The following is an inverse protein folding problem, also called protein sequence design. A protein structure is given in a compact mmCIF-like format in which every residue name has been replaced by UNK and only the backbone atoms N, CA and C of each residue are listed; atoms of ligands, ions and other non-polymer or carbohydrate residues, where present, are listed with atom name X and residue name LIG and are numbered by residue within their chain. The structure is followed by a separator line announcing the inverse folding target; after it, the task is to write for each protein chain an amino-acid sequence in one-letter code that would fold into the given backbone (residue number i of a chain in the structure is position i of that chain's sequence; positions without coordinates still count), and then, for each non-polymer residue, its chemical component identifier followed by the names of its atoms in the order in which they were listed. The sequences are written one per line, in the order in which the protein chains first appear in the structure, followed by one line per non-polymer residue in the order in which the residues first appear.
data_IF_069833145479
#
_entry.id   IF_069833145479
#
_cell.length_a   1.000
_cell.length_b   1.000
_cell.length_c   1.000
_cell.angle_alpha   90.00
_cell.angle_beta   90.00
_cell.angle_gamma   90.00
#
_symmetry.space_group_name_H-M   'P 1'
#
loop_
_entity.id
_entity.type
_entity.pdbx_description
1 polymer ?
#
# COMPACT_ATOMS: atom_id res chain seq x y z
N UNK A 1 -15.62 7.31 26.00
CA UNK A 1 -15.48 6.78 25.49
C UNK A 1 -15.56 5.11 25.46
N UNK A 2 -16.33 4.53 24.38
CA UNK A 2 -16.40 3.23 24.26
C UNK A 2 -15.87 2.28 23.43
N UNK A 3 -14.95 1.42 23.45
CA UNK A 3 -14.15 0.67 22.54
C UNK A 3 -15.03 -0.65 22.09
N UNK A 4 -14.92 -1.03 21.15
CA UNK A 4 -15.04 -2.22 20.90
C UNK A 4 -14.06 -2.98 19.71
N UNK A 5 -14.21 -4.32 19.47
CA UNK A 5 -13.47 -5.08 18.69
C UNK A 5 -14.39 -6.12 17.50
N UNK A 6 -14.11 -6.32 16.52
CA UNK A 6 -15.28 -6.17 15.73
C UNK A 6 -15.06 -7.35 14.27
N UNK A 7 -15.45 -8.67 14.21
CA UNK A 7 -14.50 -9.81 13.53
C UNK A 7 -15.13 -9.45 12.16
N UNK A 8 -15.35 -8.25 11.64
CA UNK A 8 -15.62 -7.61 10.42
C UNK A 8 -16.16 -6.95 9.88
N UNK A 9 -16.00 -5.81 9.00
CA UNK A 9 -15.99 -4.81 8.54
C UNK A 9 -17.64 -4.46 8.27
N UNK A 10 -18.63 -5.08 8.25
CA UNK A 10 -20.06 -4.82 8.04
C UNK A 10 -20.87 -4.90 9.21
N UNK A 11 -19.93 -4.76 10.33
CA UNK A 11 -20.71 -4.19 11.54
C UNK A 11 -20.57 -2.72 11.61
N UNK A 12 -20.23 -2.13 10.85
CA UNK A 12 -19.65 -0.68 10.70
C UNK A 12 -20.86 -0.42 8.96
N UNK A 13 -21.40 0.88 9.07
CA UNK A 13 -22.05 1.75 8.18
C UNK A 13 -21.24 2.70 6.74
N UNK A 14 -21.03 1.73 6.01
CA UNK A 14 -20.00 2.38 5.36
C UNK A 14 -19.54 3.81 4.85
N UNK A 15 -20.47 4.74 5.24
CA UNK A 15 -20.90 6.22 5.46
C UNK A 15 -19.70 6.77 6.74
N UNK A 16 -20.35 6.37 7.57
CA UNK A 16 -19.57 6.29 9.11
C UNK A 16 -18.51 5.81 9.05
N UNK A 17 -18.02 5.04 8.71
CA UNK A 17 -16.35 4.69 8.30
C UNK A 17 -15.68 5.15 7.60
N UNK A 18 -16.14 5.57 6.14
CA UNK A 18 -15.37 6.39 5.24
C UNK A 18 -15.52 7.87 5.62
N UNK A 19 -16.13 8.27 6.33
CA UNK A 19 -16.16 9.73 7.01
C UNK A 19 -14.41 10.06 7.10
N UNK A 20 -14.08 9.04 8.58
CA UNK A 20 -12.56 8.87 9.05
C UNK A 20 -11.64 8.92 8.18
N UNK A 21 -11.92 8.45 6.70
CA UNK A 21 -10.90 8.07 5.68
C UNK A 21 -10.38 9.34 4.99
N UNK A 22 -8.93 9.65 5.14
CA UNK A 22 -8.45 11.03 4.75
C UNK A 22 -8.01 10.75 3.20
N UNK A 23 -7.92 11.58 2.84
CA UNK A 23 -7.60 12.21 0.81
C UNK A 23 -8.34 10.62 0.49
N UNK A 24 -9.02 10.37 0.66
CA UNK A 24 -10.43 8.87 0.70
C UNK A 24 -9.53 8.23 -0.24
N UNK A 25 -8.40 7.74 0.87
CA UNK A 25 -7.52 6.63 0.76
C UNK A 25 -8.66 4.71 0.23
N UNK A 26 -8.28 4.31 -1.13
CA UNK A 26 -8.89 3.23 -1.36
C UNK A 26 -8.85 1.95 -0.64
N UNK A 27 -7.43 2.00 0.14
CA UNK A 27 -7.02 0.77 0.83
C UNK A 27 -7.84 0.51 2.10
N UNK A 28 -8.41 2.35 2.58
CA UNK A 28 -9.00 1.87 3.58
C UNK A 28 -10.56 2.03 3.86
N UNK A 29 -11.16 2.34 2.58
CA UNK A 29 -12.24 2.36 2.16
C UNK A 29 -12.93 1.39 2.87
N UNK A 30 -14.55 1.43 3.13
CA UNK A 30 -15.40 -0.36 3.43
C UNK A 30 -15.87 -0.52 2.75
N UNK A 31 -15.54 -0.55 1.29
CA UNK A 31 -15.85 -0.96 0.32
C UNK A 31 -14.66 -1.96 -0.22
N UNK A 32 -13.40 -1.41 0.34
CA UNK A 32 -12.22 -2.25 -0.22
C UNK A 32 -12.13 -3.69 0.80
N UNK A 33 -12.57 -3.03 2.29
CA UNK A 33 -12.20 -3.83 3.00
C UNK A 33 -13.12 -4.91 2.91
N UNK A 34 -14.25 -4.66 2.76
CA UNK A 34 -15.56 -5.53 2.61
C UNK A 34 -15.18 -6.19 1.46
N UNK A 35 -15.03 -6.29 0.48
CA UNK A 35 -14.55 -6.65 -0.60
C UNK A 35 -13.59 -8.05 -0.14
N UNK A 36 -12.48 -7.61 0.41
CA UNK A 36 -11.46 -8.68 0.64
C UNK A 36 -12.25 -9.61 1.80
N UNK A 37 -13.14 -9.37 2.46
CA UNK A 37 -14.07 -10.28 3.33
C UNK A 37 -15.26 -11.20 2.48
N UNK A 38 -15.69 -10.61 2.12
CA UNK A 38 -16.65 -11.22 1.12
C UNK A 38 -16.35 -12.11 0.01
N UNK A 39 -14.98 -12.09 -0.39
CA UNK A 39 -14.73 -12.95 -1.30
C UNK A 39 -13.93 -13.97 -1.17
N UNK A 40 -13.54 -13.67 0.84
CA UNK A 40 -12.61 -14.82 1.11
C UNK A 40 -10.96 -14.75 1.15
N UNK A 41 -10.62 -13.19 0.21
CA UNK A 41 -9.42 -12.94 0.45
C UNK A 41 -8.49 -12.66 1.67
N UNK A 42 -9.23 -12.41 2.44
CA UNK A 42 -8.62 -12.70 4.17
C UNK A 42 -9.02 -13.72 4.89
N UNK A 43 -8.91 -14.02 6.64
CA UNK A 43 -9.45 -15.17 6.85
C UNK A 43 -8.74 -15.91 6.98
N UNK A 44 -8.89 -17.15 7.94
CA UNK A 44 -7.97 -18.36 8.46
C UNK A 44 -7.15 -18.75 7.00
N UNK A 45 -7.99 -18.59 5.82
CA UNK A 45 -6.96 -19.38 4.77
C UNK A 45 -5.96 -18.57 4.46
N UNK A 46 -5.45 -17.58 4.55
CA UNK A 46 -4.90 -16.47 5.13
C UNK A 46 -3.89 -16.13 5.52
N UNK A 47 -4.24 -16.24 7.01
CA UNK A 47 -4.20 -15.78 8.24
C UNK A 47 -4.05 -14.34 8.50
N UNK A 48 -5.21 -13.77 7.97
CA UNK A 48 -5.48 -11.80 8.14
C UNK A 48 -7.08 -11.93 8.81
N UNK A 49 -6.92 -12.54 10.17
CA UNK A 49 -8.29 -12.36 10.85
C UNK A 49 -9.06 -11.14 11.22
N UNK A 50 -9.67 -10.47 10.61
CA UNK A 50 -10.16 -9.25 11.18
C UNK A 50 -10.72 -9.37 12.60
N UNK A 51 -10.12 -7.93 13.09
CA UNK A 51 -10.53 -7.58 14.69
C UNK A 51 -10.75 -5.76 14.40
N UNK A 52 -11.20 -5.37 13.47
CA UNK A 52 -11.17 -3.68 13.29
C UNK A 52 -12.04 -3.77 14.74
N UNK A 53 -10.85 -2.25 15.11
CA UNK A 53 -11.43 -1.20 16.48
C UNK A 53 -12.50 -0.36 16.02
N UNK A 54 -13.10 0.03 16.90
CA UNK A 54 -13.69 1.33 17.11
C UNK A 54 -13.83 1.96 18.64
N UNK A 55 -14.10 3.12 18.10
CA UNK A 55 -13.86 4.18 19.28
C UNK A 55 -15.78 5.23 19.07
N UNK A 56 -16.60 4.81 20.48
CA UNK A 56 -17.63 5.64 20.21
C UNK A 56 -17.49 6.70 21.14
N UNK A 57 -17.88 7.73 20.62
CA UNK A 57 -18.18 8.96 22.12
C UNK A 57 -20.02 9.68 21.62
N UNK A 58 -20.34 9.50 23.06
CA UNK A 58 -21.85 9.44 23.01
C UNK A 58 -22.60 8.73 21.60
N UNK A 59 -22.01 7.92 21.62
CA UNK A 59 -22.84 6.73 20.12
C UNK A 59 -22.06 7.08 19.19
N UNK A 60 -21.66 8.55 18.72
CA UNK A 60 -20.90 8.80 17.25
C UNK A 60 -19.88 8.36 17.37
N UNK A 61 -19.12 7.57 16.20
CA UNK A 61 -18.18 6.48 15.72
C UNK A 61 -17.19 8.08 15.54
N UNK A 62 -15.58 8.15 16.39
CA UNK A 62 -15.57 8.66 16.64
C UNK A 62 -12.98 8.31 16.22
N UNK A 63 -13.44 7.24 16.08
CA UNK A 63 -12.02 6.25 15.89
C UNK A 63 -12.44 4.90 15.30
N UNK A 64 -11.12 5.02 14.06
CA UNK A 64 -11.45 3.41 13.75
C UNK A 64 -9.99 2.89 13.54
N UNK A 65 -9.70 1.26 13.38
CA UNK A 65 -8.24 1.09 12.91
C UNK A 65 -8.77 -0.19 12.30
N UNK A 66 -8.17 -0.42 11.02
CA UNK A 66 -8.07 -1.96 10.25
C UNK A 66 -7.12 -2.15 10.63
N UNK A 67 -7.67 -3.75 11.44
CA UNK A 67 -7.05 -4.70 12.53
C UNK A 67 -6.80 -6.08 12.07
N UNK A 68 -5.59 -6.70 12.10
CA UNK A 68 -5.96 -8.17 11.68
C UNK A 68 -4.84 -9.25 12.82
N UNK A 69 -5.55 -10.23 12.88
CA UNK A 69 -5.05 -11.41 13.92
C UNK A 69 -3.97 -11.73 12.52
N UNK A 70 -2.83 -12.44 13.15
CA UNK A 70 -2.18 -12.91 11.91
C UNK A 70 -1.39 -13.98 12.43
N UNK A 71 -1.44 -15.27 11.77
CA UNK A 71 -0.57 -16.46 11.69
C UNK A 71 0.63 -16.75 11.13
N UNK A 72 0.76 -15.73 10.25
CA UNK A 72 2.18 -15.52 9.62
C UNK A 72 2.33 -13.96 8.81
N UNK A 73 3.42 -13.90 8.19
CA UNK A 73 4.09 -12.67 7.91
C UNK A 73 3.55 -12.39 6.40
N UNK A 74 2.96 -13.43 5.54
CA UNK A 74 2.65 -12.99 4.60
C UNK A 74 1.56 -11.81 3.99
N UNK A 75 2.25 -11.09 2.92
CA UNK A 75 1.32 -9.83 2.29
C UNK A 75 1.42 -8.64 2.97
N UNK A 76 2.40 -8.57 4.15
CA UNK A 76 2.42 -7.68 4.82
C UNK A 76 3.57 -6.51 4.55
N UNK A 77 4.45 -6.79 3.38
CA UNK A 77 5.31 -6.25 2.60
C UNK A 77 6.38 -5.21 3.82
N UNK A 78 6.52 -5.83 4.72
CA UNK A 78 7.52 -5.42 6.13
C UNK A 78 8.01 -6.02 6.87
N UNK A 79 9.26 -6.57 6.39
CA UNK A 79 9.94 -8.12 6.54
C UNK A 79 10.40 -8.32 8.36
N UNK A 80 9.81 -8.98 8.94
CA UNK A 80 9.95 -9.37 10.06
C UNK A 80 10.81 -10.94 10.48
N UNK A 81 11.02 -11.90 9.58
CA UNK A 81 10.90 -13.09 9.49
C UNK A 81 12.94 -13.04 10.68
N UNK A 82 13.79 -11.96 10.95
CA UNK A 82 14.40 -12.18 11.82
C UNK A 82 13.89 -12.05 12.87
N UNK A 83 12.64 -11.51 13.52
CA UNK A 83 12.11 -11.60 14.72
C UNK A 83 11.21 -13.15 14.93
N UNK A 84 10.86 -13.29 13.83
CA UNK A 84 9.88 -14.13 14.08
C UNK A 84 11.22 -15.83 14.06
N UNK A 85 12.27 -15.79 13.13
CA UNK A 85 13.46 -16.40 13.91
C UNK A 85 13.85 -16.76 15.23
N UNK A 86 14.05 -15.40 15.85
CA UNK A 86 14.94 -15.79 17.12
C UNK A 86 14.24 -15.96 17.87
N UNK A 87 12.66 -15.63 17.83
CA UNK A 87 11.43 -16.01 18.35
C UNK A 87 11.73 -17.67 18.88
N UNK A 88 11.72 -18.40 17.72
CA UNK A 88 11.78 -19.88 17.16
C UNK A 88 12.55 -19.92 18.05
N UNK A 89 14.30 -19.89 18.12
CA UNK A 89 15.35 -20.56 18.19
C UNK A 89 15.24 -20.05 20.15
N UNK A 90 14.41 -19.19 20.50
CA UNK A 90 14.45 -19.21 22.00
C UNK A 90 13.40 -19.92 22.83
N UNK A 91 12.57 -20.84 21.54
CA UNK A 91 11.34 -21.98 21.92
C UNK A 91 10.08 -20.76 22.46
N UNK A 92 9.93 -19.86 21.72
CA UNK A 92 8.82 -19.13 21.92
C UNK A 92 7.89 -19.35 20.18
N UNK A 93 6.60 -18.82 20.35
CA UNK A 93 6.03 -18.60 19.44
C UNK A 93 5.70 -17.11 18.56
N UNK A 94 6.33 -16.66 17.50
CA UNK A 94 5.89 -15.28 17.30
C UNK A 94 4.61 -15.38 16.57
N UNK A 95 3.97 -16.22 16.14
CA UNK A 95 2.59 -15.71 15.57
C UNK A 95 1.83 -16.89 17.21
N UNK A 96 0.22 -16.19 16.77
CA UNK A 96 -0.13 -15.15 15.92
C UNK A 96 0.61 -13.37 16.61
N UNK A 97 0.29 -13.06 15.70
CA UNK A 97 0.66 -11.39 16.13
C UNK A 97 -0.78 -10.26 16.03
N UNK A 98 -0.54 -9.14 16.35
CA UNK A 98 -1.40 -8.30 15.81
C UNK A 98 -1.51 -7.21 14.69
N UNK A 99 -1.99 -6.67 13.52
CA UNK A 99 -1.37 -5.91 12.74
C UNK A 99 -2.60 -4.31 12.82
N UNK A 100 -2.39 -3.48 12.43
CA UNK A 100 -2.77 -2.73 11.41
C UNK A 100 -2.28 -2.05 10.22
N UNK A 101 -3.00 -2.79 9.28
CA UNK A 101 -2.40 -2.51 7.72
C UNK A 101 -3.45 -2.43 6.88
N UNK A 102 -3.63 -2.18 5.39
CA UNK A 102 -4.37 -2.49 4.51
C UNK A 102 -4.28 -4.25 3.88
N UNK A 103 -4.40 -4.99 3.67
CA UNK A 103 -4.32 -6.14 3.20
C UNK A 103 -3.31 -6.44 1.94
N UNK A 104 -2.68 -6.98 2.03
CA UNK A 104 -2.01 -7.59 0.53
C UNK A 104 -1.10 -5.72 -0.34
N UNK A 105 -1.35 -5.16 0.42
CA UNK A 105 -1.17 -3.14 0.14
C UNK A 105 0.15 -2.57 1.09
N UNK A 106 1.19 -2.40 0.13
CA UNK A 106 1.94 -1.69 0.89
C UNK A 106 2.01 -0.12 0.40
N UNK A 107 0.27 0.25 0.52
CA UNK A 107 0.23 2.02 0.60
C UNK A 107 0.71 2.51 1.70
N UNK A 108 0.81 3.82 1.28
CA UNK A 108 0.94 4.51 2.71
C UNK A 108 -0.36 5.31 3.22
N UNK A 109 -0.62 5.59 4.63
CA UNK A 109 -1.85 6.21 5.07
C UNK A 109 -1.81 5.80 6.30
N UNK A 110 -2.97 6.85 7.02
CA UNK A 110 -3.40 6.79 8.77
C UNK A 110 -3.65 5.23 8.71
N UNK A 111 -3.59 4.98 10.03
CA UNK A 111 -3.69 3.74 10.77
C UNK A 111 -4.79 3.90 12.11
N UNK A 112 -4.77 4.75 12.27
CA UNK A 112 -5.71 5.68 13.48
C UNK A 112 -6.55 6.31 13.13
N UNK A 113 -7.56 5.99 12.34
CA UNK A 113 -8.30 6.81 11.87
C UNK A 113 -9.54 7.75 12.31
N UNK A 114 -9.44 9.20 12.55
CA UNK A 114 -10.23 10.14 13.61
C UNK A 114 -10.91 11.21 13.02
N UNK A 115 -11.75 11.11 13.87
CA UNK A 115 -12.85 11.96 13.37
C UNK A 115 -12.21 13.60 13.42
N UNK A 116 -12.23 14.42 12.53
CA UNK A 116 -11.48 15.65 12.31
C UNK A 116 -11.89 16.52 13.64
N UNK A 117 -12.96 16.86 13.84
CA UNK A 117 -13.72 17.68 14.66
C UNK A 117 -13.63 17.17 16.45
N UNK A 118 -12.74 16.05 16.98
CA UNK A 118 -12.14 15.74 18.06
C UNK A 118 -10.97 15.68 18.28
N UNK A 119 -10.46 15.65 20.07
CA UNK A 119 -9.28 15.58 19.97
C UNK A 119 -8.33 14.48 19.44
N UNK A 120 -8.11 14.33 18.30
CA UNK A 120 -7.50 13.39 17.87
C UNK A 120 -6.65 12.59 18.80
N UNK A 121 -5.39 13.52 19.47
CA UNK A 121 -4.36 12.70 20.55
C UNK A 121 -4.90 11.74 21.34
N UNK A 122 -6.23 12.83 22.07
CA UNK A 122 -6.67 11.53 23.29
C UNK A 122 -7.19 10.24 22.86
N UNK A 123 -8.01 10.01 21.44
CA UNK A 123 -8.84 9.28 20.76
C UNK A 123 -7.84 8.32 20.13
N UNK A 124 -6.43 9.02 19.67
CA UNK A 124 -5.36 8.02 19.51
C UNK A 124 -4.58 7.15 20.35
N UNK A 125 -4.78 8.09 21.31
CA UNK A 125 -3.95 7.24 22.83
C UNK A 125 -5.56 6.27 23.32
N UNK A 126 -6.58 6.62 23.00
CA UNK A 126 -7.42 5.33 23.55
C UNK A 126 -7.43 4.13 22.60
N UNK A 127 -7.35 4.29 21.36
CA UNK A 127 -7.10 2.82 20.12
C UNK A 127 -5.93 2.33 20.61
N UNK A 128 -4.75 3.07 20.55
CA UNK A 128 -3.42 2.71 21.01
C UNK A 128 -3.97 1.83 22.22
N UNK A 129 -3.88 2.03 23.69
CA UNK A 129 -4.15 1.45 24.71
C UNK A 129 -5.13 0.48 24.69
N UNK A 130 -6.35 0.44 24.35
CA UNK A 130 -7.54 -0.80 23.52
C UNK A 130 -6.78 -1.80 23.11
N UNK A 131 -5.87 -1.50 21.66
CA UNK A 131 -5.14 -2.30 20.89
C UNK A 131 -4.26 -3.23 21.68
N UNK A 132 -3.60 -2.55 22.78
CA UNK A 132 -2.14 -2.88 23.70
C UNK A 132 -3.14 -4.07 24.42
N UNK A 133 -4.02 -3.35 25.29
CA UNK A 133 -4.88 -4.26 25.74
C UNK A 133 -5.61 -5.86 25.35
N UNK A 134 -6.00 -5.62 23.86
CA UNK A 134 -6.23 -6.89 23.11
C UNK A 134 -4.95 -8.03 22.86
N UNK A 135 -3.58 -7.31 22.42
CA UNK A 135 -2.62 -7.82 22.31
C UNK A 135 -2.84 -8.86 23.68
N UNK A 136 -2.43 -8.44 24.71
CA UNK A 136 -2.84 -8.71 26.45
C UNK A 136 -3.25 -9.88 26.65
N UNK A 137 -4.70 -9.42 26.40
CA UNK A 137 -6.09 -10.34 26.53
C UNK A 137 -5.95 -11.99 26.03
N UNK A 138 -5.50 -11.60 24.44
CA UNK A 138 -5.50 -12.72 23.66
C UNK A 138 -4.09 -13.24 23.49
N UNK A 139 -2.80 -12.99 24.38
CA UNK A 139 -1.52 -13.30 24.90
C UNK A 139 -1.03 -13.69 23.26
N UNK A 140 -1.10 -12.37 21.81
CA UNK A 140 -0.38 -12.20 21.15
C UNK A 140 0.62 -11.90 21.24
N UNK A 141 1.98 -11.94 20.01
CA UNK A 141 3.46 -11.83 20.25
C UNK A 141 3.29 -10.16 20.60
N UNK A 142 2.76 -9.05 19.71
CA UNK A 142 3.32 -8.27 19.59
C UNK A 142 1.88 -7.22 18.65
N UNK A 143 2.42 -5.92 18.62
CA UNK A 143 1.59 -4.96 17.51
C UNK A 143 2.32 -4.10 16.90
N UNK A 144 1.93 -4.44 15.51
CA UNK A 144 2.42 -3.58 14.35
C UNK A 144 1.65 -3.02 13.34
N UNK A 145 2.11 -1.44 13.69
CA UNK A 145 1.37 -0.38 12.61
C UNK A 145 1.97 -0.10 11.75
N UNK A 146 1.66 -0.85 10.21
CA UNK A 146 2.69 -0.85 9.06
C UNK A 146 2.09 -0.04 8.18
N UNK A 147 3.23 1.24 7.50
CA UNK A 147 3.15 2.07 6.44
C UNK A 147 2.33 2.91 7.01
N UNK A 148 2.54 3.34 8.05
CA UNK A 148 1.30 5.02 8.84
C UNK A 148 1.62 6.25 8.35
N UNK A 149 0.76 6.83 8.27
CA UNK A 149 1.29 8.64 7.99
C UNK A 149 2.39 8.98 8.88
N UNK A 150 3.08 9.72 8.24
CA UNK A 150 4.31 10.40 9.33
C UNK A 150 3.82 11.07 10.66
N UNK A 151 2.07 11.88 10.31
CA UNK A 151 2.01 12.65 11.52
C UNK A 151 1.44 11.90 12.83
N UNK A 152 1.19 10.30 12.34
CA UNK A 152 0.86 9.42 13.50
C UNK A 152 2.14 8.76 14.15
N UNK A 153 3.20 9.40 13.75
CA UNK A 153 4.33 8.19 13.98
C UNK A 153 4.79 9.13 15.89
N UNK A 154 4.69 10.31 15.86
CA UNK A 154 4.83 11.41 17.49
C UNK A 154 4.33 10.62 18.02
N UNK A 155 2.91 10.87 18.06
CA UNK A 155 1.99 9.57 19.19
C UNK A 155 2.10 8.43 19.31
N UNK A 156 2.29 7.73 18.50
CA UNK A 156 3.16 5.90 18.76
C UNK A 156 4.15 5.79 19.60
N UNK A 157 5.33 6.93 18.71
CA UNK A 157 6.64 6.76 19.45
C UNK A 157 6.13 6.97 21.05
N UNK A 158 5.62 8.36 21.35
CA UNK A 158 5.19 8.61 23.25
C UNK A 158 4.51 7.64 23.67
N UNK A 159 3.78 6.74 23.24
CA UNK A 159 3.15 5.47 23.78
C UNK A 159 3.90 4.14 23.45
N UNK A 160 5.25 4.06 23.48
CA UNK A 160 5.92 3.11 23.65
C UNK A 160 5.82 2.27 22.02
N UNK A 161 5.78 2.57 21.06
CA UNK A 161 6.32 1.88 19.87
C UNK A 161 7.54 2.11 19.38
N UNK A 162 8.34 0.83 18.64
CA UNK A 162 9.52 1.08 18.03
C UNK A 162 8.96 1.38 16.95
N UNK A 163 10.18 2.64 16.06
CA UNK A 163 10.06 3.12 15.10
C UNK A 163 10.95 1.89 13.90
N UNK A 164 10.24 1.55 12.61
CA UNK A 164 11.24 0.72 11.46
C UNK A 164 10.72 1.72 10.70
N UNK A 165 12.31 2.23 9.78
CA UNK A 165 12.57 2.96 8.83
C UNK A 165 12.51 1.54 7.32
N UNK A 166 11.58 2.24 6.09
CA UNK A 166 11.47 1.55 5.06
C UNK A 166 12.10 2.49 4.02
N UNK A 167 12.18 1.97 2.54
CA UNK A 167 12.15 2.80 1.25
C UNK A 167 10.94 2.20 0.29
N UNK A 168 10.50 3.13 -0.23
CA UNK A 168 9.81 3.03 -1.76
C UNK A 168 10.25 3.94 -2.80
N UNK A 169 9.34 4.24 -3.65
CA UNK A 169 9.88 4.73 -5.16
C UNK A 169 8.87 5.42 -5.16
N UNK A 170 8.85 6.85 -4.61
CA UNK A 170 7.08 7.52 -5.05
C UNK A 170 7.48 8.52 -6.29
N UNK A 171 6.69 8.60 -7.26
CA UNK A 171 6.73 10.09 -8.32
C UNK A 171 5.78 11.06 -7.72
N UNK A 172 6.20 11.93 -7.94
CA UNK A 172 5.59 13.60 -7.32
C UNK A 172 5.41 14.38 -8.49
N UNK A 173 4.27 14.88 -8.69
CA UNK A 173 3.79 16.10 -9.52
C UNK A 173 2.97 17.32 -8.93
N UNK A 174 4.50 18.25 -9.50
CA UNK A 174 4.28 19.81 -8.68
C UNK A 174 4.03 21.04 -9.95
N UNK A 175 2.64 19.98 -10.69
CA UNK A 175 1.92 20.79 -11.63
C UNK A 175 2.59 20.56 -13.02
N UNK A 176 2.75 19.32 -13.30
CA UNK A 176 3.27 19.43 -14.89
C UNK A 176 1.95 19.63 -15.57
N UNK A 177 1.98 20.24 -17.21
CA UNK A 177 1.18 20.13 -17.75
C UNK A 177 0.57 19.00 -18.77
N UNK A 178 2.23 18.28 -18.71
CA UNK A 178 1.67 16.88 -19.61
C UNK A 178 2.98 16.23 -19.01
N UNK A 179 3.05 14.96 -20.13
CA UNK A 179 4.06 13.66 -19.88
C UNK A 179 5.88 15.11 -20.60
N UNK A 180 5.71 15.45 -21.44
CA UNK A 180 6.79 16.07 -21.92
C UNK A 180 7.35 17.05 -21.02
N UNK A 181 6.56 17.99 -20.64
CA UNK A 181 6.64 18.63 -19.64
C UNK A 181 7.30 17.83 -17.83
N UNK A 182 6.68 16.35 -17.83
CA UNK A 182 7.97 15.74 -17.12
C UNK A 182 9.06 15.72 -17.44
N UNK A 183 9.23 15.30 -18.90
CA UNK A 183 10.22 14.75 -19.73
C UNK A 183 11.30 15.60 -19.45
N UNK A 184 11.05 17.03 -19.58
CA UNK A 184 11.81 18.25 -19.50
C UNK A 184 12.52 18.04 -18.61
N UNK A 185 12.25 17.52 -17.45
CA UNK A 185 13.11 17.60 -15.72
C UNK A 185 13.96 16.93 -15.59
N UNK A 186 13.52 15.87 -16.53
CA UNK A 186 15.17 14.72 -16.55
C UNK A 186 16.49 14.99 -17.17
N UNK A 187 16.95 14.63 -17.20
CA UNK A 187 18.49 14.26 -17.54
C UNK A 187 18.29 14.12 -19.26
N UNK A 188 19.18 14.68 -19.84
CA UNK A 188 19.16 13.73 -21.63
C UNK A 188 19.19 12.74 -21.54
N UNK A 189 19.87 11.93 -21.21
CA UNK A 189 19.71 10.27 -20.67
C UNK A 189 18.45 9.35 -20.82
N UNK A 190 18.08 10.15 -19.37
CA UNK A 190 16.91 9.69 -18.99
C UNK A 190 15.76 9.96 -20.12
N UNK A 191 15.67 11.31 -20.39
CA UNK A 191 14.53 11.47 -21.31
C UNK A 191 14.69 10.56 -22.57
N UNK A 192 15.67 10.59 -23.18
CA UNK A 192 16.50 9.45 -24.23
C UNK A 192 15.47 7.95 -23.96
N UNK A 193 15.84 7.44 -22.89
CA UNK A 193 15.88 5.96 -22.57
C UNK A 193 14.26 5.98 -22.02
N UNK A 194 13.87 6.67 -21.56
CA UNK A 194 12.10 6.58 -21.57
C UNK A 194 11.52 6.76 -22.93
N UNK A 195 11.71 7.77 -23.76
CA UNK A 195 11.02 7.79 -25.34
C UNK A 195 11.56 6.77 -26.11
N UNK A 196 13.17 5.97 -25.59
CA UNK A 196 13.33 4.68 -26.52
C UNK A 196 12.53 3.65 -26.38
N UNK A 197 11.70 3.43 -24.68
CA UNK A 197 11.09 2.00 -24.63
C UNK A 197 9.26 2.80 -24.67
N UNK A 198 9.03 3.85 -24.58
CA UNK A 198 7.88 4.31 -25.16
C UNK A 198 7.37 3.70 -27.01
N UNK A 199 8.60 3.99 -27.36
CA UNK A 199 8.73 3.59 -28.50
C UNK A 199 8.72 2.32 -29.32
N UNK A 200 9.41 1.36 -28.64
CA UNK A 200 9.77 0.07 -28.73
C UNK A 200 8.38 -0.14 -28.42
N UNK A 201 7.24 -0.22 -27.43
CA UNK A 201 6.35 -0.61 -27.11
C UNK A 201 5.18 -0.16 -28.44
N UNK A 202 5.23 1.00 -29.03
CA UNK A 202 4.79 1.60 -30.38
C UNK A 202 4.90 0.97 -31.42
N UNK A 203 5.92 0.64 -31.60
CA UNK A 203 6.54 0.03 -32.93
C UNK A 203 6.05 -1.24 -32.61
N UNK A 204 5.92 -1.94 -31.91
CA UNK A 204 4.99 -3.33 -31.41
C UNK A 204 3.88 -3.61 -32.20
N UNK A 205 3.16 -1.85 -32.05
CA UNK A 205 1.53 -2.02 -32.62
C UNK A 205 0.67 -2.30 -31.19
N UNK A 206 1.75 -2.42 -30.03
CA UNK A 206 0.63 -1.92 -28.61
C UNK A 206 0.11 -0.97 -28.46
N UNK A 207 -1.10 -0.73 -28.39
CA UNK A 207 -2.31 0.01 -28.03
C UNK A 207 -2.79 0.18 -26.35
N UNK A 208 -3.10 0.93 -25.57
CA UNK A 208 -4.15 1.25 -24.17
C UNK A 208 -4.83 1.65 -24.31
N UNK A 209 -5.91 1.09 -23.66
CA UNK A 209 -6.77 1.76 -23.03
C UNK A 209 -7.18 1.65 -21.37
N UNK A 210 -7.21 2.82 -20.87
CA UNK A 210 -7.12 3.23 -19.71
C UNK A 210 -9.04 3.30 -19.31
N UNK A 211 -9.79 2.73 -17.79
CA UNK A 211 -10.90 2.51 -17.77
C UNK A 211 -11.33 2.60 -16.77
N UNK A 212 -11.82 3.13 -15.82
CA UNK A 212 -12.37 2.93 -14.70
C UNK A 212 -13.32 1.71 -14.39
N UNK A 213 -13.39 1.60 -12.96
CA UNK A 213 -13.81 0.07 -12.63
C UNK A 213 -15.43 -0.42 -12.72
N UNK A 214 -15.61 0.72 -12.91
CA UNK A 214 -17.38 0.79 -13.03
C UNK A 214 -17.54 0.22 -14.41
N UNK A 215 -16.47 0.40 -15.35
CA UNK A 215 -16.93 0.34 -16.77
C UNK A 215 -15.79 -0.85 -17.33
N UNK A 216 -15.34 -1.70 -16.53
CA UNK A 216 -15.15 -2.66 -17.43
C UNK A 216 -15.86 -3.94 -16.74
N UNK A 217 -15.93 -4.99 -18.29
CA UNK A 217 -17.32 -5.62 -18.56
C UNK A 217 -16.57 -7.30 -17.45
N UNK A 218 -17.59 -7.99 -17.24
CA UNK A 218 -17.04 -9.35 -16.59
C UNK A 218 -16.48 -10.00 -17.69
N UNK A 219 -16.03 -10.12 -18.76
CA UNK A 219 -14.68 -10.80 -19.28
C UNK A 219 -13.82 -10.21 -19.08
N UNK A 220 -13.95 -8.54 -19.09
CA UNK A 220 -12.41 -7.86 -18.80
C UNK A 220 -11.91 -8.56 -17.31
N UNK A 221 -12.96 -8.61 -16.63
CA UNK A 221 -12.47 -8.78 -14.97
C UNK A 221 -11.94 -10.54 -15.10
N UNK A 222 -11.99 -11.33 -15.71
CA UNK A 222 -11.71 -12.45 -15.57
C UNK A 222 -10.17 -12.85 -16.47
N UNK A 223 -10.18 -11.37 -17.70
CA UNK A 223 -8.97 -11.42 -18.07
C UNK A 223 -7.93 -10.69 -17.10
N UNK A 224 -8.38 -9.98 -16.40
CA UNK A 224 -7.59 -9.42 -15.75
C UNK A 224 -6.92 -9.94 -14.07
N UNK A 225 -7.74 -10.63 -14.11
CA UNK A 225 -7.53 -12.28 -13.25
C UNK A 225 -7.10 -12.96 -13.35
N UNK A 226 -6.71 -13.11 -14.58
CA UNK A 226 -6.38 -13.96 -15.37
C UNK A 226 -4.39 -13.89 -15.60
N UNK A 227 -4.52 -12.14 -15.66
CA UNK A 227 -3.05 -11.82 -15.84
C UNK A 227 -2.42 -11.59 -14.01
N UNK A 228 -3.32 -11.27 -13.45
CA UNK A 228 -2.87 -11.39 -11.79
C UNK A 228 -2.31 -12.45 -11.32
N UNK A 229 -2.95 -13.91 -11.57
CA UNK A 229 -2.69 -15.13 -11.02
C UNK A 229 -1.67 -15.55 -11.95
N UNK A 230 -1.36 -15.34 -12.92
CA UNK A 230 -0.33 -15.65 -13.24
C UNK A 230 1.21 -15.29 -13.32
N UNK A 231 1.24 -14.06 -12.91
CA UNK A 231 2.16 -13.36 -12.39
C UNK A 231 2.81 -13.88 -10.81
N UNK A 232 1.38 -14.59 -10.04
CA UNK A 232 2.23 -15.42 -8.78
C UNK A 232 2.63 -16.44 -9.19
N UNK A 233 2.43 -17.30 -10.18
CA UNK A 233 2.21 -18.68 -10.50
C UNK A 233 3.69 -18.92 -11.47
N UNK A 234 3.66 -17.97 -12.08
CA UNK A 234 5.77 -17.91 -12.55
C UNK A 234 6.65 -17.68 -11.41
N UNK A 235 6.18 -17.17 -10.28
CA UNK A 235 6.74 -16.94 -9.03
C UNK A 235 6.72 -18.24 -7.72
N UNK A 236 6.07 -18.96 -8.38
CA UNK A 236 5.25 -20.49 -7.40
C UNK A 236 4.96 -19.66 -5.98
N UNK A 237 4.51 -18.85 -6.25
CA UNK A 237 3.55 -18.53 -4.99
C UNK A 237 1.62 -18.46 -5.56
N UNK A 238 1.07 -18.20 -4.26
CA UNK A 238 -0.74 -18.28 -4.40
C UNK A 238 -0.82 -16.82 -4.70
N UNK A 239 -1.92 -16.71 -5.51
CA UNK A 239 -2.47 -15.58 -5.72
C UNK A 239 -3.40 -15.67 -4.38
N UNK A 240 -3.80 -14.01 -3.87
CA UNK A 240 -4.55 -13.86 -2.49
C UNK A 240 -5.77 -13.35 -3.02
N UNK A 241 -6.45 -12.71 -3.99
CA UNK A 241 -7.20 -11.74 -4.37
C UNK A 241 -7.82 -12.95 -5.62
N UNK A 242 -9.12 -12.94 -6.14
CA UNK A 242 -9.60 -13.13 -6.68
C UNK A 242 -10.36 -12.55 -7.71
N UNK A 243 -11.35 -13.02 -8.91
CA UNK A 243 -12.52 -12.22 -9.52
C UNK A 243 -13.72 -11.64 -8.92
N UNK A 244 -14.32 -12.14 -7.85
CA UNK A 244 -14.93 -11.62 -7.17
C UNK A 244 -14.42 -10.45 -6.39
N UNK A 245 -13.60 -10.39 -6.03
CA UNK A 245 -12.89 -9.48 -5.49
C UNK A 245 -12.52 -7.72 -6.23
N UNK A 246 -12.14 -8.42 -7.41
CA UNK A 246 -12.42 -7.73 -8.78
C UNK A 246 -13.43 -6.71 -9.21
N UNK A 247 -14.11 -7.70 -9.30
CA UNK A 247 -15.31 -6.98 -9.56
C UNK A 247 -15.75 -6.26 -8.59
N UNK A 248 -16.21 -6.60 -7.57
CA UNK A 248 -16.71 -6.08 -6.28
C UNK A 248 -16.48 -4.58 -6.04
N UNK A 249 -15.18 -4.41 -5.87
CA UNK A 249 -14.18 -3.50 -6.09
C UNK A 249 -14.56 -2.58 -7.40
N UNK A 250 -14.55 -3.15 -8.08
CA UNK A 250 -14.96 -2.10 -9.63
C UNK A 250 -16.07 -1.18 -9.30
N UNK A 251 -17.51 -2.50 -9.08
CA UNK A 251 -18.70 -2.05 -8.93
C UNK A 251 -18.83 -0.75 -8.20
N UNK A 252 -18.13 -0.88 -6.85
CA UNK A 252 -18.31 -0.15 -5.62
C UNK A 252 -17.89 0.76 -5.27
N UNK A 253 -16.12 0.87 -6.47
CA UNK A 253 -15.54 1.56 -5.92
C UNK A 253 -15.39 2.76 -7.19
N UNK A 254 -15.76 2.24 -8.10
CA UNK A 254 -15.83 3.17 -9.76
C UNK A 254 -14.75 3.82 -10.25
N UNK A 255 -14.41 5.35 -10.10
CA UNK A 255 -13.81 5.68 -10.29
C UNK A 255 -12.51 5.78 -9.84
N UNK A 256 -12.29 5.29 -8.78
CA UNK A 256 -11.17 5.05 -7.43
C UNK A 256 -10.67 3.82 -8.51
N UNK A 257 -10.94 3.09 -9.01
CA UNK A 257 -10.14 1.82 -9.53
C UNK A 257 -9.86 2.02 -11.36
N UNK A 258 -8.77 2.07 -11.67
CA UNK A 258 -7.90 2.21 -12.54
C UNK A 258 -7.34 1.12 -13.38
N UNK A 259 -8.03 1.01 -14.48
CA UNK A 259 -7.24 0.04 -15.40
C UNK A 259 -6.88 0.04 -16.53
N UNK A 260 -5.51 -0.14 -16.77
CA UNK A 260 -4.68 0.15 -18.16
C UNK A 260 -4.62 -1.47 -19.24
N UNK A 261 -5.23 -1.47 -19.94
CA UNK A 261 -5.25 -2.53 -20.82
C UNK A 261 -4.03 -2.19 -22.54
N UNK A 262 -3.23 -3.30 -22.68
CA UNK A 262 -2.57 -3.45 -23.78
C UNK A 262 -3.29 -4.16 -24.57
N UNK A 263 -3.39 -3.84 -25.75
CA UNK A 263 -3.77 -4.76 -26.93
C UNK A 263 -2.81 -4.94 -28.15
N UNK A 264 -2.32 -6.29 -28.28
CA UNK A 264 -1.83 -6.12 -29.81
C UNK A 264 -3.05 -6.45 -30.62
N UNK A 265 -3.49 -5.37 -32.00
CA UNK A 265 -4.57 -5.96 -32.57
C UNK A 265 -5.96 -5.91 -32.22
N UNK A 266 -7.06 -6.78 -31.66
CA UNK A 266 -8.21 -7.10 -30.84
C UNK A 266 -7.66 -7.82 -29.81
N UNK A 267 -5.90 -8.45 -29.48
CA UNK A 267 -5.97 -9.03 -28.39
C UNK A 267 -5.62 -8.54 -27.37
N UNK A 268 -6.24 -8.30 -26.32
CA UNK A 268 -5.91 -7.77 -25.24
C UNK A 268 -4.75 -8.89 -24.34
N UNK A 269 -3.36 -8.34 -24.50
CA UNK A 269 -2.33 -9.23 -24.14
C UNK A 269 -1.42 -9.12 -22.59
N UNK A 270 -2.24 -7.61 -22.30
CA UNK A 270 -1.46 -7.08 -20.78
C UNK A 270 -2.42 -6.46 -19.92
N UNK A 271 -2.60 -6.61 -18.64
CA UNK A 271 -3.04 -5.45 -17.79
C UNK A 271 -2.54 -4.93 -16.79
N UNK A 272 -2.54 -3.82 -16.32
CA UNK A 272 -2.62 -3.24 -14.69
C UNK A 272 -3.61 -3.21 -13.86
N UNK A 273 -3.47 -2.93 -13.17
CA UNK A 273 -4.80 -2.33 -12.07
C UNK A 273 -3.85 -1.47 -10.87
N UNK A 274 -4.47 -0.01 -11.04
CA UNK A 274 -4.28 0.78 -10.33
C UNK A 274 -5.06 1.62 -9.06
N UNK A 275 -4.79 1.67 -8.37
CA UNK A 275 -5.96 2.73 -6.97
C UNK A 275 -5.83 4.15 -7.42
N UNK A 276 -7.35 4.70 -7.06
CA UNK A 276 -6.43 6.34 -6.57
C UNK A 276 -7.43 6.73 -5.68
N UNK A 277 -6.66 8.09 -4.58
CA UNK A 277 -7.65 8.91 -3.60
C UNK A 277 -7.53 9.76 -4.62
N UNK A 278 -7.70 10.99 -3.50
CA UNK A 278 -8.28 12.57 -4.36
C UNK A 278 -7.14 13.06 -4.86
N UNK A 279 -6.04 12.42 -4.19
CA UNK A 279 -4.35 13.04 -4.43
C UNK A 279 -3.30 12.03 -4.73
N UNK A 280 -3.95 10.93 -4.88
CA UNK A 280 -2.49 9.93 -4.96
C UNK A 280 -3.06 8.91 -6.18
N UNK A 281 -1.78 8.66 -7.23
CA UNK A 281 -2.24 7.23 -7.44
C UNK A 281 -1.41 5.75 -6.98
N UNK A 282 -2.01 5.21 -7.23
CA UNK A 282 -1.37 3.49 -6.80
C UNK A 282 -1.27 2.89 -7.70
N UNK A 283 0.02 2.30 -8.36
CA UNK A 283 0.25 0.91 -8.75
C UNK A 283 0.02 -0.83 -7.64
N UNK A 284 -0.61 -1.34 -8.69
CA UNK A 284 -0.87 -1.96 -7.27
C UNK A 284 -0.61 -3.78 -8.04
N UNK A 285 -1.47 -4.30 -9.49
CA UNK A 285 -1.57 -5.35 -9.72
C UNK A 285 -0.74 -5.86 -11.21
N UNK A 286 -0.44 -6.07 -11.65
CA UNK A 286 0.28 -6.27 -13.41
C UNK A 286 0.38 -7.88 -13.50
N UNK A 287 -0.24 -8.13 -14.73
CA UNK A 287 0.47 -9.29 -15.70
C UNK A 287 0.23 -8.88 -17.29
N UNK A 288 0.91 -10.61 -18.27
CA UNK A 288 0.97 -10.55 -19.17
C UNK A 288 0.97 -11.75 -19.67
N UNK A 289 0.21 -11.58 -21.18
CA UNK A 289 -0.20 -13.20 -21.40
C UNK A 289 1.76 -13.47 -22.00
N UNK A 290 2.37 -12.66 -22.34
CA UNK A 290 3.36 -12.54 -23.45
C UNK A 290 4.36 -11.51 -23.03
N UNK A 291 5.77 -11.58 -23.46
CA UNK A 291 7.06 -11.02 -23.12
C UNK A 291 7.52 -9.62 -24.55
N UNK A 292 6.82 -8.71 -24.03
CA UNK A 292 7.06 -7.40 -25.02
C UNK A 292 8.23 -6.71 -24.21
N UNK A 293 8.87 -6.60 -25.00
CA UNK A 293 9.81 -5.26 -24.75
C UNK A 293 9.36 -3.98 -23.77
N UNK A 294 10.03 -3.75 -22.82
CA UNK A 294 9.45 -2.33 -22.19
C UNK A 294 7.95 -2.33 -21.80
N UNK A 295 7.16 -3.44 -21.97
CA UNK A 295 5.45 -3.19 -21.79
C UNK A 295 5.02 -2.75 -20.23
N UNK A 296 5.77 -3.74 -19.89
CA UNK A 296 5.72 -3.54 -18.13
C UNK A 296 5.79 -1.78 -17.67
N UNK A 297 7.09 -1.42 -18.05
CA UNK A 297 7.62 0.22 -17.84
C UNK A 297 5.90 1.11 -18.10
N UNK A 298 5.96 0.75 -19.33
CA UNK A 298 4.82 1.63 -19.97
C UNK A 298 3.21 1.66 -19.44
N UNK A 299 3.17 0.31 -19.43
CA UNK A 299 1.84 0.01 -18.37
C UNK A 299 1.79 0.59 -17.14
N UNK A 300 2.56 0.12 -16.71
CA UNK A 300 2.41 -0.16 -14.69
C UNK A 300 3.10 1.45 -14.34
N UNK A 301 3.86 2.27 -15.36
CA UNK A 301 4.34 3.46 -14.31
C UNK A 301 3.78 5.04 -16.23
N UNK A 302 4.57 4.53 -17.50
CA UNK A 302 4.39 6.37 -18.23
C UNK A 302 2.74 5.61 -18.75
N UNK A 303 1.89 4.73 -18.86
CA UNK A 303 0.61 5.31 -18.34
C UNK A 303 -0.28 5.91 -17.17
N UNK A 304 0.03 5.62 -15.82
CA UNK A 304 -0.17 5.38 -14.88
C UNK A 304 0.63 7.59 -14.68
N UNK A 305 2.16 7.76 -15.14
CA UNK A 305 2.45 9.05 -14.99
C UNK A 305 1.17 10.26 -16.16
N UNK A 306 1.00 9.65 -17.22
CA UNK A 306 0.38 10.15 -18.02
C UNK A 306 -1.06 10.71 -16.91
N UNK A 307 -2.30 9.77 -16.88
CA UNK A 307 -3.07 9.78 -16.08
C UNK A 307 -2.92 10.52 -14.52
N UNK A 308 -1.62 10.53 -13.91
CA UNK A 308 -2.10 11.48 -12.43
C UNK A 308 -1.65 13.06 -12.95
N UNK A 309 -1.31 13.40 -14.40
CA UNK A 309 -0.98 14.35 -14.94
C UNK A 309 -2.44 15.04 -15.22
N UNK A 310 -3.00 14.69 -16.24
CA UNK A 310 -4.30 14.39 -16.51
C UNK A 310 -5.21 14.62 -15.42
N UNK A 311 -5.21 13.81 -14.31
CA UNK A 311 -6.31 13.55 -13.45
C UNK A 311 -5.52 15.37 -12.07
N UNK A 312 -4.39 15.87 -12.50
CA UNK A 312 -4.00 16.66 -11.32
C UNK A 312 -3.49 15.82 -10.11
N UNK A 313 -3.09 14.58 -9.99
CA UNK A 313 -2.88 13.98 -9.18
C UNK A 313 -1.43 14.33 -8.63
N UNK A 314 -0.99 14.52 -7.20
CA UNK A 314 0.15 14.94 -6.58
C UNK A 314 1.13 13.92 -6.55
N UNK A 315 0.64 12.55 -6.25
CA UNK A 315 1.84 11.37 -6.29
C UNK A 315 1.57 10.45 -7.04
N UNK A 316 2.27 9.49 -7.22
CA UNK A 316 2.06 8.22 -7.61
C UNK A 316 3.04 6.97 -6.78
N UNK A 317 2.58 6.07 -6.31
CA UNK A 317 3.12 5.10 -5.09
C UNK A 317 2.95 3.87 -6.78
N UNK A 318 4.03 3.81 -7.15
CA UNK A 318 3.77 2.37 -8.18
C UNK A 318 4.58 1.00 -7.80
N UNK A 319 4.16 0.87 -6.62
CA UNK A 319 4.51 -0.87 -5.79
C UNK A 319 5.70 -0.56 -4.89
N UNK A 320 5.87 -1.52 -4.10
CA UNK A 320 7.03 -1.27 -2.91
C UNK A 320 8.35 -1.82 -3.05
N UNK A 321 8.45 -2.42 -4.39
CA UNK A 321 10.04 -2.48 -4.78
C UNK A 321 10.90 -2.31 -6.08
N UNK A 322 11.92 -1.86 -6.28
CA UNK A 322 12.43 -1.44 -7.41
C UNK A 322 13.38 -0.26 -7.78
N UNK A 323 14.57 -0.52 -7.44
CA UNK A 323 15.59 0.88 -7.96
C UNK A 323 15.36 1.24 -9.20
N UNK A 324 15.10 0.37 -10.42
CA UNK A 324 14.95 0.71 -11.95
C UNK A 324 13.95 1.86 -11.74
N UNK A 325 13.26 1.97 -10.59
CA UNK A 325 12.18 3.38 -10.44
C UNK A 325 12.69 4.19 -10.49
N UNK A 326 14.04 4.41 -9.96
CA UNK A 326 14.68 5.51 -9.88
C UNK A 326 14.89 6.49 -11.46
N UNK A 327 15.26 5.63 -12.19
CA UNK A 327 15.33 6.20 -13.51
C UNK A 327 14.06 6.42 -14.51
N UNK A 328 13.02 6.38 -14.37
CA UNK A 328 11.71 6.56 -14.44
C UNK A 328 11.23 7.64 -13.70
N UNK A 329 11.47 8.35 -12.83
CA UNK A 329 11.76 9.34 -12.32
C UNK A 329 11.01 9.44 -10.78
N UNK A 330 10.77 7.87 -10.14
CA UNK A 330 10.16 7.61 -8.79
C UNK A 330 11.43 8.00 -8.44
N UNK A 331 11.31 8.90 -6.91
CA UNK A 331 12.29 8.87 -5.91
C UNK A 331 12.33 8.39 -4.76
N UNK A 332 13.01 7.56 -3.87
CA UNK A 332 13.02 7.13 -2.91
C UNK A 332 12.50 7.89 -1.69
N UNK A 333 11.61 7.05 -1.45
CA UNK A 333 10.78 7.79 -0.16
C UNK A 333 10.54 6.77 1.07
N UNK A 334 11.01 7.78 2.22
CA UNK A 334 11.08 7.04 3.30
C UNK A 334 9.36 6.33 4.05
N UNK A 335 9.33 5.36 4.12
CA UNK A 335 8.22 4.63 4.72
C UNK A 335 8.25 4.25 6.14
N UNK A 336 7.08 4.25 6.87
CA UNK A 336 7.33 3.84 8.32
C UNK A 336 6.57 2.83 9.22
N UNK A 337 7.03 1.94 9.83
CA UNK A 337 6.02 1.32 10.54
C UNK A 337 6.19 1.25 11.95
N UNK A 338 5.11 1.02 13.25
CA UNK A 338 5.77 1.38 14.22
C UNK A 338 5.24 -0.31 15.11
N UNK A 339 5.81 -0.53 15.92
CA UNK A 339 6.04 -1.77 16.68
C UNK A 339 5.99 -1.71 18.06
N UNK A 340 5.24 -2.94 19.14
CA UNK A 340 5.17 -3.20 19.81
C UNK A 340 5.27 -4.59 20.08
N UNK A 341 6.10 -5.11 21.21
CA UNK A 341 6.55 -6.62 21.67
C UNK A 341 5.80 -6.94 23.13
N UNK A 342 5.16 -7.74 23.32
CA UNK A 342 4.66 -8.20 23.88
C UNK A 342 5.66 -8.52 25.27
N UNK A 343 7.08 -9.24 24.90
CA UNK A 343 7.67 -9.99 25.58
C UNK A 343 8.73 -9.20 25.84
N UNK A 344 9.14 -8.63 27.34
CA UNK A 344 10.36 -7.20 27.77
C UNK A 344 11.33 -7.65 27.51
N UNK A 345 11.92 -9.09 27.06
CA UNK A 345 13.81 -9.04 26.54
C UNK A 345 13.71 -8.68 25.15
N UNK A 346 12.06 -9.46 24.25
CA UNK A 346 12.38 -9.54 23.40
C UNK A 346 12.21 -8.11 22.66
N UNK A 347 11.01 -6.90 23.28
CA UNK A 347 10.72 -5.72 23.41
C UNK A 347 12.17 -4.80 23.45
N UNK A 348 13.10 -5.31 24.38
CA UNK A 348 14.48 -4.52 24.21
C UNK A 348 15.51 -5.03 23.08
N UNK A 349 15.71 -6.08 22.94
CA UNK A 349 16.41 -6.79 21.64
C UNK A 349 16.12 -6.32 20.38
N UNK A 350 14.46 -5.85 20.25
CA UNK A 350 14.46 -5.59 18.95
C UNK A 350 14.52 -4.02 18.88
N UNK A 351 13.85 -3.31 19.91
CA UNK A 351 14.66 -1.95 19.92
C UNK A 351 15.99 -1.34 19.71
N UNK A 352 17.02 -2.58 20.03
CA UNK A 352 18.11 -2.41 19.96
C UNK A 352 18.40 -2.15 18.33
N UNK A 353 18.09 -3.63 17.99
CA UNK A 353 18.22 -4.37 16.43
C UNK A 353 17.87 -2.68 15.69
N UNK A 354 16.87 -2.33 16.02
CA UNK A 354 16.25 -0.93 15.26
C UNK A 354 17.42 0.41 15.28
N UNK A 355 17.22 0.44 16.11
CA UNK A 355 18.82 1.29 16.57
C UNK A 355 19.57 1.47 15.63
N UNK A 356 20.17 0.10 15.49
CA UNK A 356 21.56 -0.46 14.57
C UNK A 356 20.88 -0.25 12.98
N UNK A 357 19.89 -0.69 12.61
CA UNK A 357 19.17 -0.90 11.65
C UNK A 357 19.10 0.40 10.81
N UNK A 358 18.72 1.62 11.33
CA UNK A 358 17.97 2.80 11.28
C UNK A 358 19.28 3.39 10.62
N UNK A 359 20.26 3.91 10.99
CA UNK A 359 21.42 4.45 10.09
C UNK A 359 21.51 4.01 8.79
N UNK A 360 22.25 2.43 9.03
CA UNK A 360 22.43 2.12 7.94
C UNK A 360 21.16 2.14 6.16
N UNK A 361 20.06 2.00 6.91
CA UNK A 361 18.94 2.81 5.94
C UNK A 361 18.94 3.65 5.58
N UNK A 362 18.93 4.96 6.34
CA UNK A 362 18.98 6.33 6.02
C UNK A 362 20.37 6.43 5.11
N UNK A 363 21.84 6.27 5.65
CA UNK A 363 22.51 6.09 4.56
C UNK A 363 22.43 5.49 3.29
N UNK A 364 21.53 4.39 3.13
CA UNK A 364 21.46 3.97 1.89
C UNK A 364 19.76 4.89 0.81
N UNK A 365 18.94 5.39 1.57
CA UNK A 365 18.37 6.17 1.18
C UNK A 365 18.61 7.35 1.02
N UNK A 366 19.93 8.00 1.32
CA UNK A 366 20.59 8.94 0.86
C UNK A 366 21.82 8.38 -0.47
N UNK A 367 21.95 7.34 -0.85
CA UNK A 367 22.85 7.43 -1.72
C UNK A 367 21.64 6.77 -3.19
N UNK A 368 20.64 6.57 -2.60
CA UNK A 368 19.52 6.31 -3.97
C UNK A 368 19.48 7.81 -4.61
N UNK A 369 19.52 8.81 -3.82
CA UNK A 369 18.76 10.09 -3.61
C UNK A 369 20.17 10.89 -4.83
N UNK A 370 21.45 10.41 -4.33
CA UNK A 370 22.23 10.32 -5.29
C UNK A 370 22.43 10.21 -6.77
N UNK A 371 21.53 8.90 -7.24
CA UNK A 371 21.13 8.39 -8.79
C UNK A 371 20.32 9.70 -9.18
N UNK A 372 19.23 10.44 -8.55
CA UNK A 372 18.10 10.99 -9.20
C UNK A 372 18.41 11.40 -10.62
N UNK A 373 17.31 10.97 -11.57
CA UNK A 373 17.36 11.38 -12.96
C UNK A 373 16.78 12.50 -13.50
N UNK A 374 16.89 13.68 -12.64
CA UNK A 374 16.40 15.21 -12.48
C UNK A 374 17.21 15.92 -12.72
N UNK A 375 17.21 16.74 -13.77
CA UNK A 375 18.68 18.10 -14.10
C UNK A 375 18.79 18.59 -12.69
N UNK A 376 18.05 19.34 -11.92
CA UNK A 376 18.25 19.83 -10.71
C UNK A 376 17.59 18.98 -9.59
N UNK A 377 18.78 19.23 -8.64
CA UNK A 377 18.41 18.35 -7.08
C UNK A 377 16.74 18.90 -6.79
N UNK A 378 16.24 18.09 -7.25
CA UNK A 378 14.62 18.53 -6.11
C UNK A 378 14.81 18.15 -4.50
N UNK A 379 15.15 19.76 -4.17
CA UNK A 379 14.71 20.40 -2.61
C UNK A 379 13.94 18.96 -2.48
N UNK A 380 13.91 17.48 -1.86
CA UNK A 380 12.74 17.16 -1.13
C UNK A 380 12.09 17.76 -0.44
N UNK A 381 11.09 18.08 -0.54
CA UNK A 381 10.07 18.48 0.57
C UNK A 381 9.58 17.53 1.33
N UNK A 382 10.37 17.47 2.73
CA UNK A 382 10.02 16.65 3.60
C UNK A 382 8.54 17.09 4.26
N UNK A 383 7.42 15.95 3.62
CA UNK A 383 6.60 16.57 4.05
C UNK A 383 5.81 14.95 4.77
#
# INVERSE_FOLDING_TARGET
MQVAFHSQIDDFKAEEWNCLVKDDNPFLRHEFLSALEHNGCVGERFGWQPQHLSVRDQGKLVGVSPLYIKDNSYGEFVFDHVWADAYRRSGLNYYPKLISAAPYTPAYGNRLLVEPAVDSEQVQRVMVEATLGLVKQLKLSSMHWLFTAPEEGETLKRLGMHERLGVQFHWSNPGYSDFDSFLSQLTAKRRKNIRHERRKVAQAGIRFRLVSGDQVSESEWALMTHFYSKTFEERYSLPTLNQGFFQEVGEKMGKQVVLVFAYDGPRCVAGAILYRSRSVLYGRHWGSLEHYDSLHFEACYYQGIGYAIEQGLKRFEPGAQGEHKIWRGFMPTLTYSYHWIANPEFNSGIEHFLHQEAPALLAYHKNLLESSPYRNKIKTVNT
#
